data_IF_218220437528
#
_entry.id   IF_218220437528
#
_cell.length_a   1.000
_cell.length_b   1.000
_cell.length_c   1.000
_cell.angle_alpha   90.00
_cell.angle_beta   90.00
_cell.angle_gamma   90.00
#
_symmetry.space_group_name_H-M   'P 1'
#
loop_
_entity.id
_entity.type
_entity.pdbx_description
1 polymer ?
#
# COMPACT_ATOMS: atom_id res chain seq x y z
N UNK A 1 18.96 24.57 -54.58
CA UNK A 1 18.59 23.76 -54.08
C UNK A 1 19.70 23.28 -53.12
N UNK A 2 21.00 23.69 -53.13
CA UNK A 2 21.82 23.53 -51.75
C UNK A 2 21.26 24.15 -50.56
N UNK A 3 20.06 25.39 -50.57
CA UNK A 3 20.02 25.96 -49.41
C UNK A 3 19.03 25.19 -48.70
N UNK A 4 17.88 24.20 -49.18
CA UNK A 4 16.59 24.02 -48.99
C UNK A 4 17.09 22.37 -48.18
N UNK A 5 18.21 21.69 -48.95
CA UNK A 5 19.01 20.53 -48.21
C UNK A 5 19.56 21.00 -46.77
N UNK A 6 19.62 22.17 -46.67
CA UNK A 6 20.95 22.28 -45.39
C UNK A 6 19.47 22.94 -44.41
N UNK A 7 18.30 23.73 -44.74
CA UNK A 7 17.34 23.62 -43.65
C UNK A 7 16.66 22.42 -43.26
N UNK A 8 16.22 21.89 -44.44
CA UNK A 8 15.60 20.36 -43.95
C UNK A 8 16.45 19.64 -43.07
N UNK A 9 17.92 19.67 -42.99
CA UNK A 9 18.90 18.91 -42.13
C UNK A 9 18.82 19.23 -40.65
N UNK A 10 18.90 20.84 -40.74
CA UNK A 10 18.70 21.58 -39.09
C UNK A 10 17.55 20.90 -38.67
N UNK A 11 15.93 20.98 -39.45
CA UNK A 11 14.66 21.01 -38.72
C UNK A 11 14.66 19.42 -38.54
N UNK A 12 15.17 18.01 -39.38
CA UNK A 12 15.27 16.68 -38.67
C UNK A 12 16.02 16.54 -37.15
N UNK A 13 17.49 17.66 -37.94
CA UNK A 13 18.24 17.37 -36.17
C UNK A 13 17.34 18.07 -35.22
N UNK A 14 16.96 18.98 -35.03
CA UNK A 14 16.03 19.48 -34.20
C UNK A 14 15.07 18.61 -33.75
N UNK A 15 13.99 18.11 -34.45
CA UNK A 15 13.09 16.93 -33.83
C UNK A 15 14.13 16.18 -32.88
N UNK A 16 14.66 15.19 -33.79
CA UNK A 16 15.83 14.47 -32.94
C UNK A 16 16.12 14.72 -31.72
N UNK A 17 16.91 15.94 -31.48
CA UNK A 17 17.20 16.18 -30.22
C UNK A 17 15.50 16.63 -29.01
N UNK A 18 14.48 17.10 -29.65
CA UNK A 18 13.44 16.80 -29.04
C UNK A 18 13.43 15.67 -28.48
N UNK A 19 13.34 14.32 -29.70
CA UNK A 19 12.63 12.87 -28.91
C UNK A 19 13.75 13.00 -28.29
N UNK A 20 15.05 12.75 -28.08
CA UNK A 20 16.10 12.26 -26.80
C UNK A 20 15.74 13.21 -26.13
N UNK A 21 15.58 14.35 -25.89
CA UNK A 21 15.35 15.24 -24.94
C UNK A 21 13.94 14.86 -23.73
N UNK A 22 13.19 14.71 -24.89
CA UNK A 22 11.58 13.96 -23.80
C UNK A 22 11.83 12.73 -23.49
N UNK A 23 12.70 11.49 -24.66
CA UNK A 23 12.36 10.19 -23.27
C UNK A 23 13.46 10.31 -22.27
N UNK A 24 14.34 10.93 -22.16
CA UNK A 24 14.84 11.19 -20.78
C UNK A 24 13.74 11.36 -19.45
N UNK A 25 12.50 11.78 -19.22
CA UNK A 25 11.59 12.28 -18.62
C UNK A 25 10.53 11.09 -18.50
N UNK A 26 10.68 9.65 -19.18
CA UNK A 26 9.76 8.59 -19.13
C UNK A 26 10.29 7.23 -18.26
N UNK A 27 11.58 8.12 -17.77
CA UNK A 27 11.99 7.70 -16.42
C UNK A 27 11.27 7.04 -15.30
N UNK A 28 10.34 5.89 -14.88
CA UNK A 28 9.58 5.81 -14.48
C UNK A 28 10.74 5.22 -12.98
N UNK A 29 10.57 6.31 -11.94
CA UNK A 29 12.08 6.02 -10.52
C UNK A 29 11.12 4.99 -9.93
N UNK A 30 11.84 3.98 -10.16
CA UNK A 30 10.68 2.79 -8.71
C UNK A 30 11.60 3.50 -7.79
N UNK A 31 10.85 4.39 -6.96
CA UNK A 31 10.97 4.98 -5.22
C UNK A 31 10.96 3.52 -4.38
N UNK A 32 12.78 3.44 -4.12
CA UNK A 32 12.71 2.27 -3.20
C UNK A 32 12.31 2.96 -2.11
N UNK A 33 11.63 1.71 -1.33
CA UNK A 33 10.84 1.75 0.11
C UNK A 33 11.86 2.41 1.00
N UNK A 34 11.32 3.56 1.61
CA UNK A 34 11.84 4.18 2.80
C UNK A 34 11.64 3.46 3.83
N UNK A 35 12.42 2.11 4.03
CA UNK A 35 12.60 1.26 5.13
C UNK A 35 12.78 2.17 6.47
N UNK A 36 12.22 2.68 6.42
CA UNK A 36 12.26 3.41 8.65
C UNK A 36 12.13 2.05 8.86
N UNK A 37 12.74 1.53 10.29
CA UNK A 37 12.76 0.69 11.66
C UNK A 37 11.16 0.57 11.98
N UNK A 38 10.40 1.94 11.60
CA UNK A 38 9.09 1.68 12.38
C UNK A 38 7.70 2.57 11.89
N UNK A 39 7.84 2.10 10.04
CA UNK A 39 6.70 1.21 9.83
C UNK A 39 6.83 0.50 9.10
N UNK A 40 5.40 -0.33 8.69
CA UNK A 40 5.02 -1.65 8.38
C UNK A 40 4.33 -1.03 6.90
N UNK A 41 4.98 -1.91 6.22
CA UNK A 41 4.29 -1.75 4.86
C UNK A 41 2.60 -2.19 4.73
N UNK A 42 1.43 -1.87 4.18
CA UNK A 42 0.39 -2.13 4.19
C UNK A 42 0.17 -3.95 3.52
N UNK A 43 1.32 -4.33 2.62
CA UNK A 43 1.54 -5.57 2.60
C UNK A 43 1.84 -6.67 3.38
N UNK A 44 3.12 -6.35 4.36
CA UNK A 44 3.35 -6.94 5.75
C UNK A 44 2.30 -6.85 6.51
N UNK A 45 1.08 -5.90 6.73
CA UNK A 45 0.41 -5.64 7.68
C UNK A 45 -1.09 -6.68 7.35
N UNK A 46 -1.06 -6.33 6.18
CA UNK A 46 -2.09 -7.92 5.51
C UNK A 46 -1.88 -8.98 5.27
N UNK A 47 -0.91 -9.31 5.26
CA UNK A 47 -0.21 -10.52 6.15
C UNK A 47 -0.16 -11.16 7.25
N UNK A 48 -0.05 -10.21 8.30
CA UNK A 48 0.45 -10.73 9.55
C UNK A 48 -0.67 -10.48 9.87
N UNK A 49 -2.00 -9.66 9.79
CA UNK A 49 -3.36 -9.89 9.87
C UNK A 49 -3.89 -11.33 9.40
N UNK A 50 -3.90 -12.00 8.20
CA UNK A 50 -4.20 -12.74 7.80
C UNK A 50 -3.57 -14.47 8.61
N UNK A 51 -2.27 -14.23 8.99
CA UNK A 51 -1.75 -15.12 9.49
C UNK A 51 -2.53 -14.88 11.06
N UNK A 52 -3.18 -14.35 12.14
CA UNK A 52 -3.67 -13.60 13.16
C UNK A 52 -4.77 -14.63 12.81
N UNK A 53 -5.79 -14.12 11.61
CA UNK A 53 -6.83 -14.42 11.16
C UNK A 53 -7.28 -15.91 11.81
N UNK A 54 -6.16 -16.35 10.62
CA UNK A 54 -5.71 -18.25 10.56
C UNK A 54 -5.78 -18.83 11.79
N UNK A 55 -5.06 -18.31 12.94
CA UNK A 55 -4.71 -18.60 13.93
C UNK A 55 -6.28 -18.53 14.77
N UNK A 56 -6.55 -17.74 14.77
CA UNK A 56 -8.60 -17.46 15.55
C UNK A 56 -9.17 -18.08 15.07
N UNK A 57 -9.07 -18.75 13.83
CA UNK A 57 -10.14 -19.36 12.83
C UNK A 57 -9.93 -20.94 13.11
N UNK A 58 -8.72 -21.10 13.72
CA UNK A 58 -7.87 -22.69 14.09
C UNK A 58 -8.64 -22.73 15.62
N UNK A 59 -8.45 -22.12 16.32
CA UNK A 59 -8.85 -21.49 17.66
C UNK A 59 -10.36 -22.04 18.06
N UNK A 60 -11.45 -21.24 17.21
CA UNK A 60 -12.44 -20.87 17.18
C UNK A 60 -13.43 -22.26 16.66
N UNK A 61 -12.56 -22.76 15.22
CA UNK A 61 -13.36 -23.60 14.46
C UNK A 61 -12.23 -25.00 13.91
N UNK A 62 -11.92 -25.78 14.80
CA UNK A 62 -10.24 -26.33 14.43
C UNK A 62 -10.44 -27.58 13.26
N UNK A 63 -11.99 -28.02 13.19
CA UNK A 63 -12.39 -28.97 12.08
C UNK A 63 -12.52 -28.06 10.55
N UNK A 64 -12.98 -27.04 10.58
CA UNK A 64 -13.13 -26.30 10.10
C UNK A 64 -13.30 -25.08 9.29
N UNK A 65 -11.79 -24.37 9.68
CA UNK A 65 -11.09 -23.34 9.39
C UNK A 65 -10.25 -23.37 7.85
N UNK A 66 -10.93 -22.27 7.41
CA UNK A 66 -10.64 -21.99 6.11
C UNK A 66 -9.91 -21.39 5.63
N UNK A 67 -8.44 -21.08 5.42
CA UNK A 67 -7.75 -19.72 5.17
C UNK A 67 -8.06 -19.02 3.99
N UNK A 68 -9.03 -17.85 4.31
CA UNK A 68 -8.75 -16.74 3.50
C UNK A 68 -8.06 -15.64 4.03
N UNK A 69 -6.92 -15.37 2.86
CA UNK A 69 -5.90 -13.98 2.64
C UNK A 69 -7.47 -13.46 2.86
N UNK A 70 -7.32 -12.06 4.10
CA UNK A 70 -7.69 -10.85 4.35
C UNK A 70 -7.05 -10.10 3.85
N UNK A 71 -7.69 -8.89 2.87
CA UNK A 71 -6.95 -7.92 2.41
C UNK A 71 -8.01 -6.88 2.95
N UNK A 72 -7.75 -5.62 3.57
CA UNK A 72 -8.16 -4.71 4.61
C UNK A 72 -8.29 -3.38 4.09
N UNK A 73 -8.26 -3.25 2.66
CA UNK A 73 -8.39 -2.03 1.63
C UNK A 73 -8.60 -2.52 0.50
N UNK A 74 -9.75 -1.68 -0.05
CA UNK A 74 -10.52 -2.16 -1.38
C UNK A 74 -8.70 -1.77 -2.38
N UNK A 75 -8.81 -2.21 -3.29
CA UNK A 75 -7.86 -2.06 -4.35
C UNK A 75 -8.00 -0.89 -5.21
N UNK A 76 -7.81 0.04 -4.75
CA UNK A 76 -7.42 1.72 -4.99
C UNK A 76 -6.93 1.81 -6.30
N UNK A 77 -7.31 1.69 -7.49
CA UNK A 77 -6.68 2.25 -8.72
C UNK A 77 -5.57 3.51 -9.28
N UNK A 78 -4.84 3.75 -7.23
CA UNK A 78 -3.88 4.56 -7.64
C UNK A 78 -2.56 3.25 -6.65
N UNK A 79 -1.27 3.19 -6.98
CA UNK A 79 -0.55 2.51 -6.57
C UNK A 79 0.26 3.53 -5.01
N UNK A 80 -0.71 3.72 -4.35
CA UNK A 80 -0.69 4.60 -2.89
C UNK A 80 0.44 3.66 -2.07
N UNK A 81 1.62 4.16 -1.97
CA UNK A 81 2.19 2.97 -0.88
C UNK A 81 1.86 4.03 0.24
N UNK A 82 0.82 3.18 0.82
CA UNK A 82 0.16 2.73 2.64
C UNK A 82 0.97 2.15 3.49
N UNK A 83 1.91 2.84 4.38
CA UNK A 83 2.80 2.50 5.88
C UNK A 83 1.84 2.65 7.15
N UNK A 84 1.65 1.60 7.65
CA UNK A 84 1.36 1.51 8.90
C UNK A 84 2.66 2.48 10.35
N UNK A 85 1.97 3.18 11.29
CA UNK A 85 2.95 2.97 12.51
C UNK A 85 3.26 1.71 13.42
N UNK A 86 4.46 1.24 12.97
CA UNK A 86 5.07 -0.20 13.47
C UNK A 86 4.37 -0.01 14.98
N UNK A 87 4.69 0.76 15.76
CA UNK A 87 4.06 0.88 17.31
C UNK A 87 2.83 0.50 17.52
N UNK A 88 1.94 1.50 16.91
CA UNK A 88 0.61 1.48 16.45
C UNK A 88 0.00 -0.33 16.06
N UNK A 89 0.35 -0.78 15.07
CA UNK A 89 0.28 -1.73 14.34
C UNK A 89 0.40 -2.88 15.53
N UNK A 90 1.69 -2.97 16.03
CA UNK A 90 2.08 -4.06 17.02
C UNK A 90 1.23 -4.39 18.42
N UNK A 91 0.58 -2.70 18.99
CA UNK A 91 -0.44 -3.01 19.41
C UNK A 91 -1.60 -3.94 19.31
N UNK A 92 -2.17 -3.60 18.18
CA UNK A 92 -3.21 -3.60 17.30
C UNK A 92 -2.74 -5.31 17.52
N UNK A 93 -2.05 -5.77 16.48
CA UNK A 93 -1.64 -7.30 16.46
C UNK A 93 -1.58 -8.15 18.22
N UNK A 94 -1.05 -7.72 19.19
CA UNK A 94 -1.28 -8.06 20.31
C UNK A 94 -2.76 -8.22 20.80
N UNK A 95 -3.36 -7.19 20.70
CA UNK A 95 -4.94 -6.77 20.86
C UNK A 95 -5.99 -7.75 20.51
N UNK A 96 -5.51 -8.12 18.88
CA UNK A 96 -6.00 -8.87 18.57
C UNK A 96 -6.11 -10.58 19.01
N UNK A 97 -4.74 -10.99 19.45
CA UNK A 97 -4.09 -12.21 19.60
C UNK A 97 -4.85 -12.51 21.06
N UNK A 98 -5.21 -11.30 21.74
CA UNK A 98 -5.79 -11.43 23.16
C UNK A 98 -7.36 -11.46 22.97
N UNK A 99 -7.56 -11.32 22.37
CA UNK A 99 -9.40 -11.12 22.19
C UNK A 99 -9.76 -12.79 22.06
N UNK A 100 -10.98 -12.90 22.71
CA UNK A 100 -11.30 -14.00 22.01
C UNK A 100 -13.06 -13.57 21.66
N UNK A 101 -13.02 -13.95 20.24
CA UNK A 101 -14.00 -14.09 19.60
C UNK A 101 -15.11 -14.94 19.92
N UNK A 102 -16.70 -14.53 20.33
CA UNK A 102 -17.72 -15.49 20.41
C UNK A 102 -18.15 -15.33 19.15
N UNK A 103 -18.22 -16.19 18.55
CA UNK A 103 -18.37 -16.50 16.75
C UNK A 103 -19.02 -17.90 16.57
N UNK A 104 -20.42 -18.18 15.77
CA UNK A 104 -20.65 -19.35 15.65
C UNK A 104 -20.16 -20.42 14.50
N UNK A 105 -19.20 -18.90 13.56
CA UNK A 105 -19.52 -19.32 12.36
C UNK A 105 -17.98 -18.49 11.74
N UNK A 106 -17.28 -18.95 10.10
CA UNK A 106 -16.51 -18.23 9.83
C UNK A 106 -16.37 -17.05 9.28
N UNK A 107 -17.90 -16.66 8.74
CA UNK A 107 -18.58 -15.64 8.30
C UNK A 107 -18.49 -14.83 9.63
N UNK A 108 -19.06 -15.09 10.43
CA UNK A 108 -19.20 -14.44 11.83
C UNK A 108 -17.50 -13.70 12.64
N UNK A 109 -16.80 -14.92 12.59
CA UNK A 109 -15.46 -14.69 12.64
C UNK A 109 -14.73 -13.50 11.82
N UNK A 110 -14.75 -13.67 10.39
CA UNK A 110 -14.19 -12.38 9.55
C UNK A 110 -15.10 -10.95 9.76
N UNK A 111 -16.34 -11.11 10.14
CA UNK A 111 -16.79 -10.11 10.30
C UNK A 111 -16.40 -9.19 11.78
N UNK A 112 -15.90 -9.74 12.52
CA UNK A 112 -15.98 -9.64 14.06
C UNK A 112 -14.73 -8.99 13.90
N UNK A 113 -13.71 -9.97 12.97
CA UNK A 113 -12.51 -9.50 12.82
C UNK A 113 -11.94 -8.54 12.56
N UNK A 114 -12.68 -7.98 11.44
CA UNK A 114 -12.41 -6.44 10.54
C UNK A 114 -12.99 -5.96 11.37
N UNK A 115 -14.44 -5.55 12.24
CA UNK A 115 -14.95 -5.04 13.03
C UNK A 115 -13.90 -4.63 14.25
N UNK A 116 -13.47 -5.31 14.87
CA UNK A 116 -12.19 -5.00 15.74
C UNK A 116 -11.07 -4.67 15.12
N UNK A 117 -10.27 -4.38 13.89
CA UNK A 117 -9.56 -3.93 13.51
C UNK A 117 -9.67 -2.50 12.92
N UNK A 118 -11.21 -2.50 12.59
CA UNK A 118 -11.91 -0.64 12.36
C UNK A 118 -11.81 0.06 13.18
N UNK A 119 -12.67 -0.35 14.64
CA UNK A 119 -12.60 0.09 15.79
C UNK A 119 -11.73 0.37 16.80
N UNK A 120 -10.69 -0.57 17.07
CA UNK A 120 -9.77 -0.83 17.83
C UNK A 120 -8.63 0.14 17.52
N UNK A 121 -8.29 -0.92 16.10
CA UNK A 121 -7.26 -0.82 15.77
C UNK A 121 -6.96 0.76 14.92
N UNK A 122 -6.63 1.79 15.80
CA UNK A 122 -6.96 3.20 15.09
C UNK A 122 -5.39 3.66 14.69
N UNK A 123 -5.14 2.92 13.51
CA UNK A 123 -3.36 2.52 13.23
C UNK A 123 -3.44 4.25 12.08
N UNK A 124 -2.68 4.69 12.48
CA UNK A 124 -1.96 5.93 11.67
C UNK A 124 -1.33 5.72 10.38
N UNK A 125 -2.04 5.57 9.43
CA UNK A 125 -1.71 5.56 8.00
C UNK A 125 -0.89 6.67 7.42
N UNK A 126 0.27 6.36 6.95
CA UNK A 126 1.50 7.22 6.31
C UNK A 126 1.88 7.00 4.73
N UNK A 127 0.54 7.64 3.99
CA UNK A 127 0.47 7.82 2.14
C UNK A 127 1.34 8.33 1.71
N UNK A 128 2.40 7.69 1.17
CA UNK A 128 3.58 8.51 0.17
C UNK A 128 2.41 8.33 -1.18
N UNK A 129 2.93 9.85 -1.65
CA UNK A 129 2.19 10.01 -3.02
C UNK A 129 3.59 9.76 -4.64
N UNK A 130 2.73 9.08 -5.13
CA UNK A 130 3.94 8.44 -5.98
C UNK A 130 4.50 9.55 -7.14
N UNK A 131 4.05 10.26 -7.18
CA UNK A 131 4.55 12.01 -8.03
C UNK A 131 4.88 13.12 -7.00
N UNK A 132 5.49 13.40 -6.14
CA UNK A 132 5.74 15.00 -5.61
C UNK A 132 7.04 14.43 -6.33
N UNK A 133 6.95 15.93 -7.21
CA UNK A 133 8.69 15.70 -7.93
C UNK A 133 9.04 16.84 -6.43
N UNK A 134 8.44 17.01 -5.20
CA UNK A 134 9.17 17.83 -4.38
C UNK A 134 9.25 16.80 -2.92
N UNK A 135 10.35 16.37 -2.61
CA UNK A 135 10.72 15.61 -1.29
C UNK A 135 9.79 15.29 -0.47
N UNK A 136 8.80 13.76 -0.47
CA UNK A 136 8.67 13.01 0.70
C UNK A 136 6.93 14.02 1.33
N UNK A 137 6.28 14.66 0.89
CA UNK A 137 4.95 14.79 1.58
C UNK A 137 4.83 13.82 1.95
N UNK A 138 4.64 13.87 3.56
CA UNK A 138 3.97 13.00 4.31
C UNK A 138 2.42 13.59 4.49
N UNK A 139 1.36 13.07 4.01
CA UNK A 139 0.35 13.69 4.21
C UNK A 139 -0.05 12.51 5.00
N UNK A 140 -0.84 13.41 6.26
CA UNK A 140 -1.15 12.90 7.33
C UNK A 140 -2.70 13.30 7.04
N UNK A 141 -2.75 12.20 5.98
CA UNK A 141 -4.25 12.16 5.17
C UNK A 141 -5.26 11.38 7.06
N UNK A 142 -5.55 12.68 7.60
CA UNK A 142 -6.81 12.22 8.54
C UNK A 142 -7.89 11.56 8.27
N UNK A 143 -8.40 10.35 7.95
CA UNK A 143 -9.47 9.52 7.78
C UNK A 143 -10.02 9.89 8.73
N UNK A 144 -10.87 10.71 8.15
CA UNK A 144 -12.27 11.16 9.60
C UNK A 144 -13.30 10.48 8.51
N UNK A 145 -14.11 9.49 9.48
CA UNK A 145 -15.30 8.69 9.26
C UNK A 145 -15.74 8.61 7.98
#
# INVERSE_FOLDING_TARGET
MKNLRRIVFHIINFFLLLYTFGSLFIGCVKNEELKGSDLVSQRDADRDYSRIFILKSLESFPNDAIPYPISFEPSERCDRKINYKKKDFQVCLGALLANRFSVKNQTELSIAFQDFVDRFCKLKKVIFLENSLTSGEINLCEINY
#
